data_IF_506934394375
#
_entry.id   IF_506934394375
#
_cell.length_a   1.000
_cell.length_b   1.000
_cell.length_c   1.000
_cell.angle_alpha   90.00
_cell.angle_beta   90.00
_cell.angle_gamma   90.00
#
_symmetry.space_group_name_H-M   'P 1'
#
loop_
_entity.id
_entity.type
_entity.pdbx_description
1 polymer ?
#
# COMPACT_ATOMS: atom_id res chain seq x y z
N UNK A 1 -10.51 15.89 -11.55
CA UNK A 1 -11.75 15.33 -11.11
C UNK A 1 -11.22 15.23 -9.05
N UNK A 2 -12.03 15.85 -8.62
CA UNK A 2 -11.55 15.74 -6.91
C UNK A 2 -11.95 14.52 -6.02
N UNK A 3 -11.03 14.01 -5.43
CA UNK A 3 -11.58 12.87 -4.61
C UNK A 3 -12.03 13.40 -3.37
N UNK A 4 -13.75 13.03 -2.67
CA UNK A 4 -14.18 12.86 -2.08
C UNK A 4 -14.53 11.79 -1.23
N UNK A 5 -15.14 11.50 0.57
CA UNK A 5 -15.62 10.43 0.65
C UNK A 5 -16.94 9.66 0.32
N UNK A 6 -17.39 10.29 -0.54
CA UNK A 6 -18.16 9.61 -1.64
C UNK A 6 -17.91 8.79 -2.93
N UNK A 7 -16.53 9.07 -2.89
CA UNK A 7 -15.91 7.91 -4.17
C UNK A 7 -15.00 7.22 -3.47
N UNK A 8 -14.74 7.24 -2.55
CA UNK A 8 -13.49 6.30 -1.66
C UNK A 8 -12.48 6.93 -1.74
N UNK A 9 -12.30 8.45 -1.65
CA UNK A 9 -10.41 8.87 -1.18
C UNK A 9 -10.10 7.78 -0.22
N UNK A 10 -8.93 7.96 -0.27
CA UNK A 10 -7.68 7.33 0.98
C UNK A 10 -8.45 8.00 1.80
N UNK A 11 -8.15 7.47 2.99
CA UNK A 11 -7.83 7.74 4.48
C UNK A 11 -7.10 6.84 5.28
N UNK A 12 -6.47 7.79 6.43
CA UNK A 12 -5.07 7.01 7.01
C UNK A 12 -5.50 7.73 8.18
N UNK A 13 -4.55 7.25 9.30
CA UNK A 13 -4.75 7.34 10.65
C UNK A 13 -3.74 8.21 11.16
N UNK A 14 -3.40 9.50 11.22
CA UNK A 14 -2.05 10.19 11.00
C UNK A 14 -1.48 9.79 12.63
N UNK A 15 0.11 9.61 12.12
CA UNK A 15 1.37 9.02 13.07
C UNK A 15 1.10 7.70 13.29
N UNK A 16 -0.02 6.83 12.74
CA UNK A 16 0.66 5.26 13.52
C UNK A 16 1.54 5.04 12.76
N UNK A 17 2.19 5.57 11.94
CA UNK A 17 3.44 4.78 10.83
C UNK A 17 4.73 4.97 11.92
N UNK A 18 4.43 5.71 12.88
CA UNK A 18 5.39 5.86 13.75
C UNK A 18 5.55 4.76 14.88
N UNK A 19 4.77 3.85 15.07
CA UNK A 19 5.12 2.37 15.82
C UNK A 19 6.06 1.33 15.20
N UNK A 20 5.68 1.59 13.48
CA UNK A 20 6.91 0.47 12.76
C UNK A 20 6.48 -0.87 13.19
N UNK A 21 5.00 -1.20 13.64
CA UNK A 21 5.25 -2.32 13.18
C UNK A 21 3.99 -2.62 12.09
N UNK A 22 4.15 -4.51 11.79
CA UNK A 22 2.66 -4.85 11.12
C UNK A 22 1.57 -5.25 12.25
N UNK A 23 0.26 -4.44 11.54
CA UNK A 23 -1.10 -5.00 12.19
C UNK A 23 -0.93 -6.37 12.30
N UNK A 24 -1.78 -6.98 13.32
CA UNK A 24 -2.92 -8.08 12.81
C UNK A 24 -3.95 -7.72 11.60
N UNK A 25 -3.99 -8.55 10.82
CA UNK A 25 -4.84 -8.68 9.69
C UNK A 25 -5.59 -10.06 9.38
N UNK A 26 -6.90 -9.95 8.64
CA UNK A 26 -7.78 -11.13 8.90
C UNK A 26 -7.92 -10.90 7.05
N UNK A 27 -8.39 -12.13 6.43
CA UNK A 27 -8.88 -11.87 5.21
C UNK A 27 -10.71 -11.77 5.29
N UNK A 28 -10.99 -10.61 4.45
CA UNK A 28 -12.34 -10.60 4.10
C UNK A 28 -12.62 -11.38 3.03
N UNK A 29 -13.89 -12.00 3.26
CA UNK A 29 -14.58 -13.25 2.38
C UNK A 29 -15.43 -12.65 1.39
N UNK A 30 -15.54 -11.16 1.22
CA UNK A 30 -16.12 -10.52 0.40
C UNK A 30 -15.84 -10.52 -0.76
N UNK A 31 -16.62 -10.51 -2.15
CA UNK A 31 -16.31 -10.48 -3.85
C UNK A 31 -16.29 -8.51 -4.54
N UNK A 32 -16.65 -7.84 -3.59
CA UNK A 32 -17.13 -6.29 -3.41
C UNK A 32 -15.28 -5.84 -2.77
N UNK A 33 -14.19 -6.05 -2.58
CA UNK A 33 -13.14 -5.48 -2.97
C UNK A 33 -12.12 -5.77 -3.59
N UNK A 34 -11.39 -4.33 -3.95
CA UNK A 34 -9.90 -5.27 -4.87
C UNK A 34 -8.82 -6.20 -4.10
N UNK A 35 -8.78 -5.58 -2.54
CA UNK A 35 -7.86 -5.87 -1.55
C UNK A 35 -8.46 -6.70 -0.28
N UNK A 36 -8.35 -8.32 -0.57
CA UNK A 36 -9.08 -9.00 0.59
C UNK A 36 -8.39 -9.03 2.12
N UNK A 37 -7.74 -8.08 2.40
CA UNK A 37 -6.83 -8.50 3.23
C UNK A 37 -7.11 -6.77 4.03
N UNK A 38 -8.16 -7.14 5.37
CA UNK A 38 -8.28 -5.61 6.16
C UNK A 38 -7.19 -6.30 7.93
N UNK A 39 -7.10 -4.62 8.53
CA UNK A 39 -6.61 -4.79 9.81
C UNK A 39 -8.17 -4.96 10.79
N UNK A 40 -7.68 -6.06 11.63
CA UNK A 40 -8.13 -6.04 12.68
C UNK A 40 -9.16 -4.59 13.01
N UNK A 41 -10.21 -4.98 13.77
CA UNK A 41 -10.75 -3.86 14.54
C UNK A 41 -10.39 -3.19 15.58
N UNK A 42 -9.56 -4.00 16.45
CA UNK A 42 -8.81 -3.84 18.05
C UNK A 42 -7.51 -3.05 17.31
N UNK A 43 -6.97 -2.82 16.18
CA UNK A 43 -6.01 -2.63 15.53
C UNK A 43 -5.58 -1.08 15.11
N UNK A 44 -6.96 -0.65 15.35
CA UNK A 44 -7.14 1.46 15.38
C UNK A 44 -8.87 1.49 15.76
N UNK A 45 -8.33 2.64 15.86
CA UNK A 45 -9.61 4.17 15.96
C UNK A 45 -9.56 4.65 14.89
N UNK A 46 -10.93 4.23 14.24
CA UNK A 46 -11.55 5.00 13.01
C UNK A 46 -12.22 6.09 13.03
N UNK A 47 -12.25 6.52 14.22
CA UNK A 47 -12.60 7.84 14.18
C UNK A 47 -11.66 9.07 14.36
N UNK A 48 -10.40 8.18 14.45
CA UNK A 48 -9.11 9.09 14.51
C UNK A 48 -8.91 9.47 12.60
N UNK A 49 -9.24 8.89 11.67
CA UNK A 49 -9.26 8.78 10.90
C UNK A 49 -9.77 9.96 10.01
N UNK A 50 -8.10 10.34 8.95
CA UNK A 50 -7.97 11.65 7.69
C UNK A 50 -8.55 11.60 6.47
N UNK A 51 -9.52 11.88 5.89
CA UNK A 51 -9.59 11.85 4.45
C UNK A 51 -8.76 12.63 3.82
N UNK A 52 -8.05 11.56 2.67
CA UNK A 52 -6.78 12.20 1.46
C UNK A 52 -7.46 12.46 0.33
N UNK A 53 -8.18 13.82 0.91
CA UNK A 53 -9.36 14.51 -0.31
C UNK A 53 -8.07 15.02 -1.75
N UNK A 54 -7.66 14.18 -2.51
CA UNK A 54 -7.04 14.68 -3.70
C UNK A 54 -7.50 15.02 -5.08
N UNK A 55 -6.54 16.08 -5.68
CA UNK A 55 -7.41 16.32 -7.03
C UNK A 55 -6.84 15.70 -8.14
N UNK A 56 -7.43 15.79 -8.73
CA UNK A 56 -6.48 15.16 -10.36
C UNK A 56 -5.23 15.63 -10.12
N UNK A 57 -3.97 14.58 -10.60
CA UNK A 57 -2.58 15.47 -10.67
C UNK A 57 -1.72 15.75 -9.20
N UNK A 58 -2.31 15.48 -7.88
CA UNK A 58 -1.53 15.87 -7.05
C UNK A 58 -1.39 14.35 -6.79
N UNK A 59 -0.39 14.30 -5.48
CA UNK A 59 0.40 12.70 -5.33
C UNK A 59 0.20 13.68 -3.85
N UNK A 60 0.43 11.91 -3.22
CA UNK A 60 0.26 11.60 -1.34
C UNK A 60 1.03 10.46 -1.18
N UNK A 61 2.19 10.88 -0.42
CA UNK A 61 3.86 9.99 0.14
C UNK A 61 3.45 9.54 1.23
N UNK A 62 3.65 8.37 1.42
CA UNK A 62 3.49 7.94 2.86
C UNK A 62 4.08 6.70 2.94
N UNK A 63 3.98 6.60 4.27
CA UNK A 63 5.33 5.28 5.24
C UNK A 63 4.63 4.02 5.10
N UNK A 64 5.25 2.79 4.49
CA UNK A 64 4.83 1.79 4.21
C UNK A 64 3.66 1.10 5.33
N UNK A 65 3.97 1.52 7.27
CA UNK A 65 3.58 1.81 8.19
C UNK A 65 2.47 2.58 8.45
N UNK A 66 2.14 3.26 7.60
CA UNK A 66 0.52 4.16 7.72
C UNK A 66 -0.62 3.65 7.63
N UNK A 67 -1.60 3.65 8.73
CA UNK A 67 -2.57 2.69 8.81
C UNK A 67 -3.20 3.82 7.19
N UNK A 68 -3.97 2.82 6.70
CA UNK A 68 -4.56 3.19 5.04
C UNK A 68 -5.74 2.56 4.74
N UNK A 69 -6.75 2.98 4.19
CA UNK A 69 -8.17 2.47 3.66
C UNK A 69 -8.85 3.27 2.99
N UNK A 70 -9.36 2.65 2.56
CA UNK A 70 -11.00 3.59 1.36
C UNK A 70 -12.14 2.67 1.37
N UNK A 71 -12.80 3.75 1.89
CA UNK A 71 -14.26 2.92 1.67
C UNK A 71 -14.77 3.00 0.76
N UNK A 72 -15.92 1.95 -0.17
CA UNK A 72 -16.44 1.94 -1.29
C UNK A 72 -16.67 3.15 -1.91
N UNK A 73 -16.50 3.00 -3.30
CA UNK A 73 -17.04 4.45 -4.61
C UNK A 73 -18.51 4.12 -4.77
N UNK A 74 -19.01 5.04 -3.46
CA UNK A 74 -20.79 4.94 -3.36
C UNK A 74 -21.53 6.35 -4.40
N UNK A 75 -20.60 6.78 -5.33
CA UNK A 75 -20.65 7.30 -6.71
C UNK A 75 -20.96 7.47 -8.04
N UNK A 76 -21.49 8.00 -8.72
CA UNK A 76 -21.14 7.45 -10.62
C UNK A 76 -19.87 7.58 -11.21
N UNK A 77 -18.78 7.63 -10.27
CA UNK A 77 -17.49 8.60 -11.09
C UNK A 77 -16.44 7.34 -10.71
N UNK A 78 -15.83 7.12 -11.50
CA UNK A 78 -14.96 6.13 -11.38
C UNK A 78 -13.70 7.14 -10.51
N UNK A 79 -13.08 6.39 -9.55
CA UNK A 79 -11.51 6.48 -8.84
C UNK A 79 -10.51 5.83 -9.29
N UNK A 80 -9.97 6.66 -9.97
CA UNK A 80 -8.29 6.13 -10.74
C UNK A 80 -7.09 6.79 -9.94
N UNK A 81 -6.79 5.63 -9.41
CA UNK A 81 -4.93 6.18 -8.95
C UNK A 81 -4.53 5.34 -9.27
N UNK A 82 -2.92 5.66 -9.62
CA UNK A 82 -1.09 4.87 -9.61
C UNK A 82 -0.59 5.04 -8.13
N UNK A 83 -0.32 3.69 -7.65
CA UNK A 83 0.58 3.50 -7.27
C UNK A 83 1.92 3.21 -7.06
N UNK A 84 2.97 3.76 -7.12
CA UNK A 84 4.26 3.35 -6.87
C UNK A 84 4.66 3.15 -5.85
N UNK A 85 5.46 2.51 -5.38
CA UNK A 85 6.21 2.01 -4.36
C UNK A 85 7.80 2.41 -4.20
N UNK A 86 8.26 2.82 -3.47
CA UNK A 86 10.08 3.14 -3.31
C UNK A 86 10.38 2.40 -2.06
N UNK A 87 11.43 1.59 -2.12
CA UNK A 87 12.23 1.31 -0.68
C UNK A 87 13.73 1.85 -1.22
N UNK A 88 14.14 2.02 0.34
CA UNK A 88 16.23 2.51 0.18
C UNK A 88 16.53 1.41 -0.21
N UNK A 89 17.71 1.12 -0.81
CA UNK A 89 18.78 0.10 -1.44
C UNK A 89 19.17 -0.57 -0.66
N UNK A 90 19.22 0.34 0.65
CA UNK A 90 19.50 -0.81 1.71
C UNK A 90 18.76 -1.92 2.44
N UNK A 91 17.55 -1.44 1.73
CA UNK A 91 16.34 -2.84 2.44
C UNK A 91 16.65 -3.94 1.09
N UNK A 92 16.14 -5.17 1.35
CA UNK A 92 16.07 -6.64 1.01
C UNK A 92 15.15 -7.06 0.61
N UNK A 93 14.83 -7.01 -1.06
CA UNK A 93 13.17 -7.66 -1.11
C UNK A 93 13.45 -9.42 -1.75
N UNK A 94 12.73 -9.93 -0.63
CA UNK A 94 12.82 -11.01 -0.25
C UNK A 94 11.64 -11.41 -0.97
N UNK A 95 11.95 -12.24 -2.27
CA UNK A 95 11.74 -12.95 -3.14
C UNK A 95 10.79 -14.57 -2.51
N UNK A 96 12.06 -15.30 -1.96
CA UNK A 96 11.30 -16.07 -1.76
C UNK A 96 10.09 -16.24 -0.38
N UNK A 97 9.96 -14.68 0.43
CA UNK A 97 9.24 -14.89 1.16
C UNK A 97 7.54 -14.32 0.64
N UNK A 98 7.53 -13.19 -0.88
CA UNK A 98 7.04 -12.73 -1.38
C UNK A 98 6.10 -13.62 -1.71
N UNK A 99 6.82 -15.13 -2.48
CA UNK A 99 6.44 -16.50 -3.05
C UNK A 99 5.26 -17.24 -2.01
N UNK A 100 5.94 -17.11 -0.61
CA UNK A 100 5.64 -18.00 0.61
C UNK A 100 3.89 -16.91 0.77
N UNK A 101 4.48 -16.04 1.13
CA UNK A 101 3.01 -15.35 1.64
C UNK A 101 1.90 -14.94 0.26
N UNK A 102 2.15 -15.17 -1.00
CA UNK A 102 1.32 -15.63 -2.23
C UNK A 102 0.46 -17.26 -1.83
N UNK A 103 1.25 -17.96 -1.85
CA UNK A 103 0.98 -19.14 -1.51
C UNK A 103 -0.16 -19.50 -0.31
N UNK A 104 -0.12 -18.78 0.99
CA UNK A 104 -0.42 -19.47 2.14
C UNK A 104 -1.50 -18.28 2.29
N UNK A 105 -1.64 -17.16 1.96
CA UNK A 105 -2.96 -15.98 2.06
C UNK A 105 -3.08 -16.04 0.61
N UNK A 106 -3.01 -16.33 -0.61
CA UNK A 106 -3.89 -16.16 -1.48
C UNK A 106 -3.95 -14.90 -2.34
N UNK A 107 -2.78 -14.10 -1.52
CA UNK A 107 -2.04 -12.91 -2.33
C UNK A 107 -1.41 -12.66 -3.71
N UNK A 108 -1.44 -11.26 -4.41
CA UNK A 108 -1.04 -11.35 -5.70
C UNK A 108 0.59 -11.77 -5.29
N UNK A 109 1.20 -12.68 -6.62
CA UNK A 109 2.51 -12.65 -5.98
C UNK A 109 3.38 -11.98 -6.81
N UNK A 110 4.32 -11.51 -5.80
CA UNK A 110 4.99 -10.40 -6.05
C UNK A 110 6.76 -10.68 -6.45
N UNK A 111 7.34 -12.12 -5.99
CA UNK A 111 8.07 -12.35 -6.84
C UNK A 111 9.08 -12.14 -7.60
N UNK A 112 8.12 -12.00 -8.63
CA UNK A 112 8.97 -11.67 -10.25
C UNK A 112 8.77 -10.03 -10.54
N UNK A 113 8.75 -9.41 -9.63
CA UNK A 113 8.86 -7.42 -9.47
C UNK A 113 9.84 -7.60 -9.99
N UNK A 114 10.00 -6.44 -11.15
CA UNK A 114 11.15 -6.02 -11.77
C UNK A 114 11.68 -4.85 -10.24
N UNK A 115 12.58 -5.07 -9.84
CA UNK A 115 13.13 -3.69 -9.38
C UNK A 115 13.88 -2.95 -9.95
N UNK A 116 13.98 -1.62 -9.81
CA UNK A 116 14.56 -1.00 -10.57
C UNK A 116 15.58 0.81 -9.87
N UNK A 117 16.55 0.51 -10.30
CA UNK A 117 17.16 1.58 -9.47
C UNK A 117 17.32 2.96 -10.26
N UNK A 118 16.11 3.92 -9.21
CA UNK A 118 15.65 4.89 -9.46
C UNK A 118 16.47 6.20 -9.58
N UNK A 119 17.56 6.38 -8.50
CA UNK A 119 18.74 7.15 -7.61
C UNK A 119 19.19 6.84 -6.54
N UNK A 120 20.54 7.08 -7.25
CA UNK A 120 21.63 6.63 -5.94
C UNK A 120 22.56 5.43 -6.57
N UNK A 121 23.00 4.75 -5.73
CA UNK A 121 23.61 3.42 -5.62
C UNK A 121 23.24 2.58 -4.73
N UNK A 122 23.38 1.01 -5.46
CA UNK A 122 23.69 -0.15 -4.99
C UNK A 122 24.66 -0.35 -4.10
N UNK A 123 24.68 -0.18 -2.66
CA UNK A 123 26.30 -0.03 -1.85
C UNK A 123 25.80 -1.28 -1.27
N UNK A 124 24.92 -1.78 -1.01
CA UNK A 124 24.75 -3.42 -0.08
C UNK A 124 24.93 -4.98 -1.27
N UNK A 125 24.52 -4.16 -2.75
CA UNK A 125 24.33 -5.71 -3.48
C UNK A 125 23.54 -6.51 -3.51
N UNK A 126 22.27 -6.57 -2.30
CA UNK A 126 21.30 -7.61 -2.19
C UNK A 126 20.42 -7.98 -2.97
N UNK A 127 20.35 -6.72 -3.86
CA UNK A 127 18.85 -6.95 -4.53
C UNK A 127 18.92 -6.95 -6.33
N UNK A 128 18.64 -7.45 -6.96
CA UNK A 128 18.67 -7.37 -8.72
C UNK A 128 18.29 -6.13 -9.09
N UNK A 129 18.69 -5.10 -8.67
CA UNK A 129 18.20 -3.78 -9.62
C UNK A 129 18.31 -3.97 -11.03
N UNK A 130 17.67 -3.45 -11.51
CA UNK A 130 17.54 -3.24 -13.41
C UNK A 130 17.81 -1.76 -13.37
N UNK A 131 19.16 -1.37 -14.04
CA UNK A 131 19.69 0.03 -14.26
C UNK A 131 18.95 0.78 -14.89
N UNK A 132 18.51 1.61 -15.25
CA UNK A 132 18.04 2.51 -16.14
C UNK A 132 18.91 3.52 -17.00
N UNK A 133 19.23 3.15 -18.51
CA UNK A 133 20.37 3.09 -19.25
C UNK A 133 19.90 4.47 -19.74
#
# INVERSE_FOLDING_TARGET
MIQRRRTGCLRIIPGSHKERRLRAHHTYEGTDVTLNQELNEDEFDENTAVDMVLKAGQVSLHDVFLLHGSEANNSDKSRRGMTLRYMPTTSLFDRNEAERLSRELGIMNHSDRTLYLMSGQDKHGGNDFRMRL
#
